data_IF_175876621048
#
_entry.id   IF_175876621048
#
_cell.length_a   1.000
_cell.length_b   1.000
_cell.length_c   1.000
_cell.angle_alpha   90.00
_cell.angle_beta   90.00
_cell.angle_gamma   90.00
#
_symmetry.space_group_name_H-M   'P 1'
#
loop_
_entity.id
_entity.type
_entity.pdbx_description
1 polymer ?
#
# COMPACT_ATOMS: atom_id res chain seq x y z
N UNK A 1 -11.53 -27.58 7.20
CA UNK A 1 -11.96 -26.55 6.35
C UNK A 1 -13.13 -25.26 7.01
N UNK A 2 -12.46 -24.19 6.37
CA UNK A 2 -13.19 -22.92 6.98
C UNK A 2 -14.30 -22.37 5.81
N UNK A 3 -15.47 -23.03 5.49
CA UNK A 3 -16.48 -22.09 4.78
C UNK A 3 -16.27 -20.77 4.68
N UNK A 4 -15.79 -20.26 3.96
CA UNK A 4 -15.60 -18.84 3.60
C UNK A 4 -16.55 -18.00 2.62
N UNK A 5 -17.37 -16.86 3.18
CA UNK A 5 -18.08 -16.55 1.76
C UNK A 5 -18.00 -14.48 1.64
N UNK A 6 -17.30 -14.00 0.78
CA UNK A 6 -17.31 -13.13 0.03
C UNK A 6 -18.32 -12.36 -0.23
N UNK A 7 -18.68 -10.82 0.25
CA UNK A 7 -19.90 -10.22 0.23
C UNK A 7 -19.58 -8.33 -0.05
N UNK A 8 -19.36 -7.97 -0.95
CA UNK A 8 -19.31 -6.69 -1.06
C UNK A 8 -21.02 -6.08 -0.90
N UNK A 9 -20.27 -4.57 -0.22
CA UNK A 9 -21.91 -3.70 -0.56
C UNK A 9 -21.82 -3.17 -1.44
N UNK A 10 -22.89 -2.30 -1.34
CA UNK A 10 -23.12 -1.25 -2.60
C UNK A 10 -23.49 -0.38 -2.11
N UNK A 11 -23.23 1.14 -2.91
CA UNK A 11 -23.26 2.43 -2.02
C UNK A 11 -23.43 3.62 -3.52
N UNK A 12 -24.00 4.81 -3.67
CA UNK A 12 -24.26 5.54 -4.58
C UNK A 12 -22.60 6.39 -4.49
N UNK A 13 -22.87 7.45 -5.01
CA UNK A 13 -21.64 8.59 -4.96
C UNK A 13 -21.90 9.38 -3.50
N UNK A 14 -22.78 9.30 -2.97
CA UNK A 14 -22.94 10.50 -1.94
C UNK A 14 -22.66 9.45 -0.43
N UNK A 15 -22.94 8.63 -0.65
CA UNK A 15 -22.04 7.36 0.39
C UNK A 15 -20.58 7.16 0.49
N UNK A 16 -19.94 7.30 -0.82
CA UNK A 16 -18.83 7.15 -1.07
C UNK A 16 -17.96 8.50 -0.53
N UNK A 17 -18.75 9.41 -1.08
CA UNK A 17 -18.18 10.69 -0.67
C UNK A 17 -17.63 10.75 1.07
N UNK A 18 -18.87 10.45 1.76
CA UNK A 18 -19.12 9.97 3.29
C UNK A 18 -17.83 9.58 3.44
N UNK A 19 -17.81 8.36 3.34
CA UNK A 19 -16.81 7.21 3.60
C UNK A 19 -15.73 7.82 3.51
N UNK A 20 -15.51 8.01 2.21
CA UNK A 20 -13.72 9.08 1.57
C UNK A 20 -13.57 9.81 3.00
N UNK A 21 -14.72 10.47 3.27
CA UNK A 21 -13.83 11.45 4.41
C UNK A 21 -13.90 11.03 5.38
N UNK A 22 -14.88 10.17 6.00
CA UNK A 22 -14.22 9.26 7.27
C UNK A 22 -12.61 9.10 7.17
N UNK A 23 -12.55 8.25 5.88
CA UNK A 23 -11.55 7.97 5.88
C UNK A 23 -9.99 8.38 5.79
N UNK A 24 -10.02 9.71 5.39
CA UNK A 24 -9.18 11.07 5.24
C UNK A 24 -9.24 11.35 6.85
N UNK A 25 -10.58 11.76 7.47
CA UNK A 25 -10.30 11.93 8.82
C UNK A 25 -9.27 11.15 9.87
N UNK A 26 -9.81 9.69 9.37
CA UNK A 26 -8.93 8.69 10.29
C UNK A 26 -7.35 8.56 9.92
N UNK A 27 -6.84 9.21 8.78
CA UNK A 27 -5.51 9.40 8.77
C UNK A 27 -5.28 11.06 9.21
N UNK A 28 -6.26 11.87 9.70
CA UNK A 28 -5.80 12.59 10.86
C UNK A 28 -6.20 14.30 9.72
N UNK A 29 -6.59 13.54 8.07
CA UNK A 29 -6.83 15.22 7.24
C UNK A 29 -7.77 15.62 7.93
N UNK A 30 -7.44 17.08 8.09
CA UNK A 30 -8.72 18.00 8.42
C UNK A 30 -9.91 18.48 6.99
N UNK A 31 -10.23 16.67 7.23
CA UNK A 31 -11.43 16.92 5.65
C UNK A 31 -12.87 17.00 5.83
N UNK A 32 -13.41 18.51 5.45
CA UNK A 32 -15.23 19.06 5.76
C UNK A 32 -15.86 18.87 7.17
N UNK A 33 -14.82 18.99 8.41
CA UNK A 33 -15.44 18.83 9.93
C UNK A 33 -16.87 18.16 10.19
N UNK A 34 -17.46 17.69 11.04
CA UNK A 34 -18.27 17.16 11.16
C UNK A 34 -19.30 16.56 10.36
N UNK A 35 -20.02 15.21 10.57
CA UNK A 35 -21.36 14.98 9.78
C UNK A 35 -22.48 15.36 9.83
N UNK A 36 -23.06 15.92 9.36
CA UNK A 36 -24.25 16.42 9.86
C UNK A 36 -26.01 15.11 10.16
N UNK A 37 -27.30 15.47 10.19
CA UNK A 37 -27.81 14.69 10.37
C UNK A 37 -28.06 14.05 8.92
N UNK A 38 -28.42 14.77 8.08
CA UNK A 38 -28.43 14.16 6.66
C UNK A 38 -27.53 13.21 6.25
N UNK A 39 -26.22 13.69 6.25
CA UNK A 39 -25.20 12.41 5.84
C UNK A 39 -25.35 11.20 6.80
N UNK A 40 -25.31 11.59 8.03
CA UNK A 40 -25.18 10.95 9.10
C UNK A 40 -26.82 9.82 8.93
N UNK A 41 -28.16 9.99 8.34
CA UNK A 41 -29.12 9.41 7.74
C UNK A 41 -28.81 8.91 6.76
N UNK A 42 -28.21 9.54 5.44
CA UNK A 42 -27.68 8.69 3.86
C UNK A 42 -26.77 7.44 4.31
N UNK A 43 -25.85 7.53 5.32
CA UNK A 43 -24.97 6.81 5.63
C UNK A 43 -25.79 5.38 6.04
N UNK A 44 -26.71 5.42 7.09
CA UNK A 44 -27.96 4.61 7.78
C UNK A 44 -28.27 4.09 6.80
N UNK A 45 -29.23 4.65 5.76
CA UNK A 45 -30.32 3.81 5.09
C UNK A 45 -29.57 3.25 4.17
N UNK A 46 -28.27 3.37 2.95
CA UNK A 46 -27.34 2.55 2.26
C UNK A 46 -27.35 1.03 3.13
N UNK A 47 -26.71 1.64 4.06
CA UNK A 47 -26.54 0.01 5.02
C UNK A 47 -27.21 -0.67 5.66
N UNK A 48 -28.54 -0.05 5.62
CA UNK A 48 -29.79 -0.58 5.89
C UNK A 48 -30.39 -1.96 4.75
N UNK A 49 -30.15 -0.77 4.25
CA UNK A 49 -30.70 -1.54 2.44
C UNK A 49 -29.55 -3.00 2.38
N UNK A 50 -28.10 -3.00 2.39
CA UNK A 50 -27.80 -4.13 2.32
C UNK A 50 -27.64 -5.20 3.46
N UNK A 51 -27.81 -4.26 4.69
CA UNK A 51 -28.27 -5.38 5.82
C UNK A 51 -29.17 -6.55 5.58
N UNK A 52 -30.17 -6.26 4.76
CA UNK A 52 -31.57 -6.82 4.50
C UNK A 52 -30.95 -8.04 3.44
N UNK A 53 -30.26 -7.70 2.64
CA UNK A 53 -29.71 -8.59 1.46
C UNK A 53 -28.51 -9.77 2.25
N UNK A 54 -28.16 -9.04 3.53
CA UNK A 54 -26.99 -9.78 4.17
C UNK A 54 -27.67 -10.85 5.26
N UNK A 55 -28.36 -10.75 5.61
CA UNK A 55 -29.25 -11.23 6.73
C UNK A 55 -29.74 -12.27 6.41
N UNK A 56 -30.55 -12.39 4.97
CA UNK A 56 -30.52 -13.66 4.40
C UNK A 56 -29.81 -15.18 4.10
N UNK A 57 -28.58 -14.11 4.34
CA UNK A 57 -27.55 -15.25 4.25
C UNK A 57 -26.94 -15.76 5.88
N UNK A 58 -26.93 -15.06 6.49
CA UNK A 58 -26.28 -15.19 7.64
C UNK A 58 -27.11 -16.26 8.97
N UNK A 59 -26.66 -17.00 9.37
CA UNK A 59 -27.15 -17.97 10.59
C UNK A 59 -26.46 -17.31 11.77
N UNK A 60 -27.67 -17.54 13.03
CA UNK A 60 -26.71 -17.50 14.59
C UNK A 60 -25.71 -18.21 15.04
N UNK A 61 -24.84 -17.95 15.09
CA UNK A 61 -22.97 -18.45 15.38
C UNK A 61 -22.08 -18.11 13.90
N UNK A 62 -22.62 -17.47 13.05
CA UNK A 62 -21.48 -16.95 11.98
C UNK A 62 -20.92 -15.70 12.50
N UNK A 63 -19.10 -16.19 11.99
CA UNK A 63 -18.67 -15.06 12.00
C UNK A 63 -18.68 -14.11 11.02
N UNK A 64 -18.94 -12.99 11.37
CA UNK A 64 -18.72 -11.93 10.18
C UNK A 64 -17.07 -10.81 10.47
N UNK A 65 -16.56 -10.53 9.65
CA UNK A 65 -15.51 -9.70 9.58
C UNK A 65 -15.82 -8.41 8.89
N UNK A 66 -16.52 -7.47 9.46
CA UNK A 66 -16.24 -6.55 8.72
C UNK A 66 -15.06 -5.70 8.40
N UNK A 67 -15.12 -4.20 7.37
CA UNK A 67 -14.26 -4.14 6.63
C UNK A 67 -14.69 -2.60 6.99
N UNK A 68 -13.20 -1.61 7.49
CA UNK A 68 -13.36 -0.11 7.39
C UNK A 68 -14.62 0.54 7.58
N UNK A 69 -14.16 1.95 7.42
CA UNK A 69 -15.94 2.50 7.73
C UNK A 69 -17.07 2.41 7.08
N UNK A 70 -16.89 1.63 5.45
CA UNK A 70 -17.82 1.55 4.57
C UNK A 70 -18.52 0.20 5.47
N UNK A 71 -18.40 -0.42 6.38
CA UNK A 71 -19.61 -1.41 6.42
C UNK A 71 -19.43 -1.26 7.97
N UNK A 72 -19.07 -0.22 8.95
CA UNK A 72 -19.18 -0.17 10.38
C UNK A 72 -21.26 -0.34 10.75
N UNK A 73 -21.79 0.96 9.95
CA UNK A 73 -23.17 0.58 10.59
C UNK A 73 -24.00 -0.70 10.18
N UNK A 74 -23.30 -1.90 9.33
CA UNK A 74 -23.81 -3.16 9.67
C UNK A 74 -24.02 -3.87 11.23
N UNK A 75 -23.13 -3.45 11.67
CA UNK A 75 -22.41 -4.31 12.92
C UNK A 75 -23.68 -4.47 13.98
N UNK A 76 -24.44 -3.39 13.50
CA UNK A 76 -25.73 -4.03 15.31
C UNK A 76 -27.02 -4.87 14.79
N UNK A 77 -27.00 -4.85 12.83
CA UNK A 77 -27.73 -5.34 12.52
C UNK A 77 -27.38 -7.00 12.22
N UNK A 78 -26.16 -7.05 12.15
CA UNK A 78 -26.03 -8.67 12.08
C UNK A 78 -25.36 -8.82 13.40
N UNK A 79 -25.19 -8.08 13.99
CA UNK A 79 -25.26 -9.19 15.17
C UNK A 79 -26.45 -9.33 16.12
N UNK A 80 -27.35 -8.70 16.05
CA UNK A 80 -28.93 -8.21 16.33
C UNK A 80 -29.16 -9.84 15.66
N UNK A 81 -28.84 -10.55 14.57
CA UNK A 81 -29.22 -11.64 14.23
C UNK A 81 -28.66 -12.88 14.68
N UNK A 82 -28.22 -12.79 15.71
CA UNK A 82 -27.11 -13.39 16.66
C UNK A 82 -25.81 -14.24 15.92
N UNK A 83 -25.14 -12.73 14.67
CA UNK A 83 -23.97 -12.81 14.47
C UNK A 83 -22.28 -12.60 15.55
N UNK A 84 -21.36 -13.47 15.44
CA UNK A 84 -20.55 -12.77 16.39
C UNK A 84 -19.83 -11.95 15.22
N UNK A 85 -19.16 -10.72 15.78
CA UNK A 85 -19.09 -9.54 14.76
C UNK A 85 -17.71 -9.20 15.29
N UNK A 86 -17.05 -9.29 14.57
CA UNK A 86 -15.41 -8.36 14.47
C UNK A 86 -15.20 -7.21 13.20
N UNK A 87 -14.91 -6.27 13.37
CA UNK A 87 -14.59 -5.11 12.70
C UNK A 87 -12.99 -4.50 12.44
N UNK A 88 -12.98 -4.58 11.23
CA UNK A 88 -11.12 -4.60 11.03
C UNK A 88 -11.20 -2.70 10.61
N UNK A 89 -10.42 -2.20 10.44
CA UNK A 89 -9.91 -0.70 10.15
C UNK A 89 -8.63 -0.69 9.60
N UNK A 90 -8.04 -0.78 8.35
CA UNK A 90 -6.92 -1.01 7.96
C UNK A 90 -6.49 1.00 7.49
N UNK A 91 -7.11 1.51 8.40
CA UNK A 91 -6.74 3.26 8.29
C UNK A 91 -6.40 3.68 9.74
N UNK A 92 -5.58 5.08 9.91
CA UNK A 92 -5.19 5.00 10.99
C UNK A 92 -3.69 6.04 10.68
N UNK A 93 -3.52 6.46 11.80
CA UNK A 93 -2.19 7.53 12.18
C UNK A 93 -1.70 7.26 13.24
N UNK A 94 -0.29 7.96 13.24
CA UNK A 94 0.37 8.13 14.46
C UNK A 94 -0.20 8.40 15.56
N UNK A 95 -0.87 9.81 15.57
CA UNK A 95 -1.36 10.70 16.51
C UNK A 95 -2.79 11.22 16.11
N UNK A 96 -3.30 11.47 17.11
CA UNK A 96 -4.49 11.62 17.06
C UNK A 96 -4.83 13.00 16.89
N UNK A 97 -5.63 13.67 16.58
CA UNK A 97 -5.72 14.94 16.07
C UNK A 97 -7.51 15.34 15.88
N UNK A 98 -7.82 16.62 15.87
CA UNK A 98 -9.93 16.97 15.82
C UNK A 98 -10.18 16.30 14.82
N UNK A 99 -9.64 16.11 13.97
CA UNK A 99 -10.27 15.50 12.60
C UNK A 99 -10.16 13.63 13.08
N UNK A 100 -9.63 13.03 13.63
CA UNK A 100 -9.57 11.56 13.76
C UNK A 100 -10.77 11.35 14.70
N UNK A 101 -10.67 12.81 15.86
CA UNK A 101 -11.64 12.64 16.88
C UNK A 101 -12.79 12.59 16.14
N UNK A 102 -13.13 13.36 15.35
CA UNK A 102 -14.41 13.61 14.71
C UNK A 102 -14.50 12.52 13.72
N UNK A 103 -13.93 11.86 13.29
CA UNK A 103 -14.31 10.37 12.35
C UNK A 103 -14.23 9.74 13.33
N UNK A 104 -13.81 9.29 14.34
CA UNK A 104 -13.98 8.41 15.83
C UNK A 104 -14.80 8.69 16.10
N UNK A 105 -15.51 9.83 16.55
CA UNK A 105 -17.23 10.22 16.82
C UNK A 105 -18.35 9.68 16.23
N UNK A 106 -18.13 9.53 15.04
CA UNK A 106 -19.22 9.09 14.38
C UNK A 106 -19.31 7.67 13.92
N UNK A 107 -18.14 7.27 14.09
CA UNK A 107 -17.95 5.69 14.07
C UNK A 107 -18.36 4.69 15.19
N UNK A 108 -17.97 5.56 16.41
CA UNK A 108 -18.36 4.76 17.72
C UNK A 108 -19.68 4.63 17.64
N UNK A 109 -20.87 5.07 17.66
CA UNK A 109 -22.13 4.48 17.75
C UNK A 109 -22.56 3.25 17.00
N UNK A 110 -21.62 3.33 15.77
CA UNK A 110 -22.41 2.27 14.60
C UNK A 110 -21.40 0.65 15.04
N UNK A 111 -20.39 0.88 16.08
CA UNK A 111 -19.71 -0.36 16.47
C UNK A 111 -19.64 -0.86 18.22
N UNK A 112 -20.75 -0.21 18.14
CA UNK A 112 -20.99 -0.53 20.08
C UNK A 112 -21.04 -2.07 20.26
N UNK A 113 -21.88 -2.71 19.04
CA UNK A 113 -22.10 -4.26 19.18
C UNK A 113 -20.79 -4.81 18.16
N UNK A 114 -19.84 -4.75 18.03
CA UNK A 114 -18.35 -5.59 17.79
C UNK A 114 -18.06 -6.02 18.61
N UNK A 115 -17.67 -7.46 18.71
CA UNK A 115 -16.52 -8.20 20.27
C UNK A 115 -15.61 -8.36 19.54
N UNK A 116 -15.23 -7.98 18.20
CA UNK A 116 -14.04 -7.57 18.56
C UNK A 116 -13.39 -6.65 17.32
N UNK A 117 -12.29 -5.43 17.46
CA UNK A 117 -11.78 -4.54 16.53
C UNK A 117 -10.26 -5.09 16.58
N UNK A 118 -10.28 -5.02 14.84
CA UNK A 118 -8.65 -5.09 14.62
C UNK A 118 -8.21 -4.06 13.92
N UNK A 119 -6.74 -3.67 14.06
CA UNK A 119 -6.40 -2.49 13.85
C UNK A 119 -4.73 -3.27 12.88
N UNK A 120 -4.16 -2.82 12.03
CA UNK A 120 -2.74 -2.71 11.73
C UNK A 120 -1.78 -2.36 12.35
N UNK A 121 -1.89 -1.73 13.58
CA UNK A 121 -0.91 -1.14 14.56
C UNK A 121 -1.65 -0.55 15.84
N UNK A 122 -1.00 -0.64 17.38
CA UNK A 122 -1.16 -0.35 18.45
C UNK A 122 -1.73 0.90 18.33
N UNK A 123 -0.83 1.96 17.42
CA UNK A 123 -1.28 3.78 18.04
C UNK A 123 -2.55 4.17 16.72
N UNK A 124 -2.97 2.93 15.90
CA UNK A 124 -4.24 3.28 15.26
C UNK A 124 -5.39 2.69 16.48
N UNK A 125 -5.20 2.48 17.55
CA UNK A 125 -6.29 2.32 18.45
C UNK A 125 -7.25 3.31 18.79
N UNK A 126 -8.43 3.73 18.94
CA UNK A 126 -8.72 5.09 19.74
C UNK A 126 -8.69 4.67 21.33
N UNK A 127 -9.32 5.45 21.96
CA UNK A 127 -8.89 5.12 23.65
C UNK A 127 -10.50 4.75 23.63
N UNK A 128 -11.11 4.98 23.30
CA UNK A 128 -12.40 3.98 23.66
C UNK A 128 -12.38 2.53 23.23
N UNK A 129 -11.94 1.84 22.73
CA UNK A 129 -11.74 1.03 22.78
C UNK A 129 -11.21 -0.32 24.03
N UNK A 130 -12.39 -1.03 24.32
CA UNK A 130 -11.54 -1.88 24.79
C UNK A 130 -10.42 -2.90 24.66
N UNK A 131 -9.52 -2.85 25.84
CA UNK A 131 -8.30 -2.92 25.59
C UNK A 131 -8.31 -5.14 25.10
N UNK A 132 -9.44 -5.74 26.06
CA UNK A 132 -9.67 -6.92 25.61
C UNK A 132 -10.09 -7.49 24.56
N UNK A 133 -10.86 -6.70 23.81
CA UNK A 133 -11.17 -6.74 22.49
C UNK A 133 -10.50 -6.34 21.23
N UNK A 134 -9.48 -5.91 21.19
CA UNK A 134 -8.32 -5.38 20.47
C UNK A 134 -7.44 -6.24 20.15
N UNK A 135 -7.34 -6.28 18.05
CA UNK A 135 -6.32 -7.66 17.87
C UNK A 135 -5.62 -6.66 16.87
N UNK A 136 -4.14 -6.38 17.21
CA UNK A 136 -3.23 -6.01 16.27
C UNK A 136 -2.99 -6.95 15.28
N UNK A 137 -3.32 -6.90 13.75
CA UNK A 137 -3.03 -7.50 12.83
C UNK A 137 -2.50 -7.23 11.68
N UNK A 138 -1.12 -6.71 11.61
CA UNK A 138 -0.87 -6.48 10.23
C UNK A 138 -1.10 -6.84 9.25
N UNK A 139 -1.13 -6.39 8.14
CA UNK A 139 -1.04 -6.37 6.70
C UNK A 139 -0.18 -7.41 6.20
N UNK A 140 -0.21 -8.27 5.56
CA UNK A 140 0.62 -9.76 4.70
C UNK A 140 0.79 -9.12 3.28
N UNK A 141 1.98 -10.13 2.83
CA UNK A 141 2.00 -10.24 1.54
C UNK A 141 1.74 -11.56 1.08
N UNK A 142 1.11 -12.03 0.26
CA UNK A 142 1.58 -13.53 -0.59
C UNK A 142 2.81 -13.26 -1.35
N UNK A 143 3.57 -14.55 -0.77
CA UNK A 143 5.01 -14.53 -2.00
C UNK A 143 4.50 -15.11 -3.09
N UNK A 144 3.88 -15.85 -3.41
CA UNK A 144 3.28 -16.63 -4.75
C UNK A 144 2.82 -15.53 -5.56
N UNK A 145 1.77 -14.78 -4.94
CA UNK A 145 1.02 -13.91 -6.44
C UNK A 145 2.18 -13.54 -7.39
N UNK A 146 1.56 -12.95 -8.14
CA UNK A 146 2.28 -12.05 -9.52
C UNK A 146 3.46 -10.96 -9.38
N UNK A 147 2.60 -10.18 -8.10
CA UNK A 147 3.41 -9.15 -7.68
C UNK A 147 4.90 -9.65 -7.19
N UNK A 148 5.16 -11.12 -5.89
CA UNK A 148 6.27 -11.34 -4.99
C UNK A 148 6.26 -13.10 -5.21
N UNK A 149 6.20 -13.59 -6.69
CA UNK A 149 6.99 -14.71 -6.80
C UNK A 149 8.18 -14.53 -7.34
N UNK A 150 8.74 -15.25 -7.13
CA UNK A 150 10.41 -15.55 -7.47
C UNK A 150 10.38 -15.30 -9.36
N UNK A 151 11.37 -14.18 -9.72
CA UNK A 151 11.78 -14.55 -11.15
C UNK A 151 13.05 -14.18 -11.16
N UNK A 152 13.52 -14.95 -12.20
CA UNK A 152 14.80 -14.85 -12.33
C UNK A 152 15.34 -13.24 -12.88
N UNK A 153 16.80 -13.74 -13.17
CA UNK A 153 17.32 -11.92 -13.13
C UNK A 153 17.22 -12.04 -14.78
N UNK A 154 16.90 -12.92 -15.95
CA UNK A 154 16.74 -13.10 -17.16
C UNK A 154 15.50 -12.49 -17.17
N UNK A 155 14.25 -13.28 -16.60
CA UNK A 155 13.22 -12.42 -16.44
C UNK A 155 13.22 -11.41 -16.53
N UNK A 156 13.68 -10.98 -15.16
CA UNK A 156 13.36 -9.78 -15.03
C UNK A 156 13.95 -8.33 -15.45
N UNK A 157 14.90 -8.77 -16.68
CA UNK A 157 15.91 -7.41 -17.42
C UNK A 157 14.86 -7.28 -18.82
N UNK A 158 14.23 -9.02 -19.16
CA UNK A 158 13.18 -9.13 -20.22
C UNK A 158 11.59 -7.98 -19.87
N UNK A 159 10.96 -8.58 -18.87
CA UNK A 159 10.14 -7.43 -18.31
C UNK A 159 10.38 -6.40 -18.68
N UNK A 160 11.64 -5.55 -18.04
CA UNK A 160 11.95 -3.81 -18.03
C UNK A 160 12.38 -3.78 -19.03
N UNK A 161 13.04 -4.51 -19.98
CA UNK A 161 12.91 -4.10 -21.74
C UNK A 161 12.02 -4.30 -22.19
N UNK A 162 11.04 -5.03 -21.92
CA UNK A 162 10.02 -5.17 -22.65
C UNK A 162 8.99 -3.94 -22.38
N UNK A 163 8.69 -3.48 -21.51
CA UNK A 163 7.92 -2.44 -20.68
C UNK A 163 9.12 -0.89 -20.84
N UNK A 164 9.96 -1.13 -21.55
CA UNK A 164 10.55 0.24 -21.92
C UNK A 164 11.58 1.20 -20.86
N UNK A 165 11.67 0.70 -19.02
CA UNK A 165 12.28 1.25 -18.58
C UNK A 165 13.95 0.92 -18.55
N UNK A 166 14.24 -0.38 -19.54
CA UNK A 166 15.69 -0.68 -19.45
C UNK A 166 16.09 -0.08 -21.00
N UNK A 167 17.34 0.12 -20.96
CA UNK A 167 17.58 0.41 -22.71
C UNK A 167 18.70 -1.22 -23.11
N UNK A 168 18.41 -1.37 -24.66
CA UNK A 168 19.20 -2.32 -25.24
C UNK A 168 18.72 -3.66 -25.68
N UNK A 169 19.16 -4.51 -25.89
CA UNK A 169 18.23 -5.87 -26.72
C UNK A 169 18.01 -6.81 -25.90
N UNK A 170 16.51 -7.00 -25.48
CA UNK A 170 16.02 -7.91 -24.66
C UNK A 170 16.69 -9.15 -24.47
N UNK A 171 17.26 -9.01 -23.08
CA UNK A 171 18.27 -10.35 -22.71
C UNK A 171 17.41 -11.42 -23.43
N UNK A 172 18.10 -12.89 -23.53
CA UNK A 172 17.49 -14.38 -23.73
C UNK A 172 16.40 -14.47 -23.51
N UNK A 173 15.71 -14.39 -22.09
CA UNK A 173 14.98 -14.19 -21.03
C UNK A 173 13.26 -14.12 -21.52
N UNK A 174 12.62 -15.27 -21.40
CA UNK A 174 11.35 -14.70 -21.42
C UNK A 174 10.60 -13.49 -20.86
N UNK A 175 9.72 -12.68 -20.89
CA UNK A 175 8.86 -11.90 -19.71
C UNK A 175 8.04 -12.73 -19.63
N UNK A 176 7.82 -13.52 -18.40
CA UNK A 176 6.94 -14.96 -18.60
C UNK A 176 6.79 -14.60 -16.95
N UNK A 177 5.58 -14.88 -16.47
CA UNK A 177 5.46 -15.00 -14.96
C UNK A 177 3.68 -15.95 -15.03
N UNK A 178 4.04 -16.25 -13.46
CA UNK A 178 2.81 -17.31 -13.17
C UNK A 178 1.29 -16.16 -12.78
N UNK A 179 0.27 -16.08 -13.77
CA UNK A 179 -0.56 -15.60 -12.88
C UNK A 179 -1.53 -16.24 -11.82
N UNK A 180 -2.25 -15.76 -10.60
CA UNK A 180 -2.49 -15.63 -9.70
C UNK A 180 -3.63 -17.34 -9.75
N UNK A 181 -4.10 -17.74 -10.83
CA UNK A 181 -4.69 -18.85 -11.62
C UNK A 181 -3.77 -20.27 -12.11
N UNK A 182 -2.24 -19.96 -11.80
CA UNK A 182 -1.62 -20.64 -12.02
C UNK A 182 -1.39 -21.00 -13.49
N UNK A 183 -2.26 -20.85 -14.34
CA UNK A 183 -1.26 -20.35 -15.75
C UNK A 183 -0.55 -19.35 -15.67
N UNK A 184 0.73 -19.48 -17.56
CA UNK A 184 1.55 -18.53 -17.64
C UNK A 184 1.14 -17.51 -17.89
N UNK A 185 1.07 -16.46 -17.57
CA UNK A 185 1.45 -14.94 -18.21
C UNK A 185 2.77 -14.56 -18.78
N UNK A 186 2.67 -13.46 -20.02
CA UNK A 186 3.47 -12.81 -20.52
C UNK A 186 3.36 -11.28 -20.41
N UNK A 187 4.33 -10.71 -20.09
CA UNK A 187 4.05 -8.82 -20.35
C UNK A 187 4.30 -8.95 -21.88
N UNK A 188 3.32 -8.20 -22.07
CA UNK A 188 3.21 -7.86 -23.39
C UNK A 188 3.31 -6.39 -23.75
N UNK A 189 2.40 -5.51 -22.71
CA UNK A 189 2.28 -4.10 -23.04
C UNK A 189 3.29 -3.20 -22.49
N UNK A 190 3.80 -2.61 -23.27
CA UNK A 190 4.51 -1.14 -22.81
C UNK A 190 4.04 -0.45 -22.13
N UNK A 191 5.02 0.48 -20.50
CA UNK A 191 4.73 1.19 -19.54
C UNK A 191 4.59 2.49 -20.69
N UNK A 192 3.91 3.33 -19.83
CA UNK A 192 4.16 4.64 -20.99
C UNK A 192 5.07 5.87 -19.74
N UNK A 193 6.42 5.85 -20.56
CA UNK A 193 7.93 6.70 -19.72
C UNK A 193 8.19 7.99 -20.40
N UNK A 194 8.19 8.80 -19.26
CA UNK A 194 8.30 10.14 -19.31
C UNK A 194 10.15 10.22 -18.92
N UNK A 195 10.94 10.40 -19.82
CA UNK A 195 12.46 10.78 -19.29
C UNK A 195 13.15 11.04 -20.41
N UNK A 196 14.47 12.24 -20.56
CA UNK A 196 15.41 11.80 -21.08
C UNK A 196 16.50 11.11 -21.66
N UNK A 197 16.72 9.84 -20.61
CA UNK A 197 17.37 9.06 -20.68
C UNK A 197 16.75 7.77 -20.36
N UNK A 198 17.79 6.34 -20.53
CA UNK A 198 17.46 4.93 -20.12
C UNK A 198 18.46 4.52 -19.10
N UNK A 199 17.90 4.01 -18.48
CA UNK A 199 19.45 3.00 -18.07
C UNK A 199 19.62 1.80 -18.25
N UNK A 200 20.93 1.65 -18.39
CA UNK A 200 21.31 0.15 -18.85
C UNK A 200 20.85 -1.05 -17.95
N UNK A 201 20.96 -2.59 -17.94
CA UNK A 201 20.90 -3.25 -17.55
C UNK A 201 22.09 -3.38 -16.47
N UNK A 202 22.99 -2.87 -16.40
CA UNK A 202 24.23 -2.69 -14.94
C UNK A 202 24.05 -1.75 -14.16
N UNK A 203 22.78 -0.40 -14.61
CA UNK A 203 22.89 1.05 -13.91
C UNK A 203 21.81 0.56 -12.71
N UNK A 204 22.90 1.29 -11.37
CA UNK A 204 21.34 1.44 -10.19
C UNK A 204 20.15 1.73 -10.12
N UNK A 205 19.15 1.37 -10.10
CA UNK A 205 17.96 1.98 -9.82
C UNK A 205 17.74 2.34 -8.72
N UNK A 206 17.14 3.68 -8.35
CA UNK A 206 16.27 3.66 -7.08
C UNK A 206 14.80 3.53 -7.72
N UNK A 207 14.27 2.74 -6.87
CA UNK A 207 12.37 2.77 -7.18
C UNK A 207 11.66 2.92 -6.41
N UNK A 208 10.99 4.11 -6.60
CA UNK A 208 9.47 4.07 -5.71
C UNK A 208 8.32 3.83 -6.77
N UNK A 209 7.33 2.51 -6.13
CA UNK A 209 6.30 2.38 -6.62
C UNK A 209 5.07 2.62 -5.77
N UNK A 210 4.25 3.19 -6.44
CA UNK A 210 2.90 3.80 -5.19
C UNK A 210 2.14 4.03 -6.31
N UNK A 211 1.24 4.47 -6.00
CA UNK A 211 -0.25 5.32 -6.47
C UNK A 211 0.02 6.97 -6.45
N UNK A 212 -0.43 7.60 -7.27
CA UNK A 212 0.02 9.03 -7.69
C UNK A 212 -1.16 10.02 -6.42
N UNK A 213 -0.65 10.19 -5.54
CA UNK A 213 -0.93 10.28 -4.21
C UNK A 213 -0.22 11.62 -3.64
N UNK A 214 -0.89 12.67 -2.89
CA UNK A 214 0.23 13.40 -2.39
C UNK A 214 0.69 12.64 -1.09
N UNK A 215 0.45 12.32 -0.48
CA UNK A 215 0.96 11.44 0.72
C UNK A 215 2.23 10.00 0.42
N UNK A 216 2.26 9.92 -1.10
CA UNK A 216 3.50 9.12 -1.28
C UNK A 216 4.44 10.12 -1.64
N UNK A 217 4.38 11.33 -1.65
CA UNK A 217 5.45 12.43 -1.71
C UNK A 217 6.68 11.79 -3.23
N UNK A 218 5.85 11.70 -4.27
CA UNK A 218 6.86 11.13 -5.41
C UNK A 218 7.44 12.53 -5.65
N UNK A 219 6.85 13.74 -5.74
CA UNK A 219 7.54 14.82 -5.81
C UNK A 219 8.44 15.46 -5.43
N UNK A 220 8.63 15.38 -3.97
CA UNK A 220 9.59 14.72 -2.77
C UNK A 220 10.95 14.32 -2.84
N UNK A 221 10.45 13.34 -3.29
CA UNK A 221 11.84 12.01 -4.09
C UNK A 221 12.15 12.74 -4.94
N UNK A 222 11.86 12.92 -6.18
CA UNK A 222 12.02 13.52 -7.34
C UNK A 222 12.96 14.61 -6.72
N UNK A 223 12.78 15.39 -6.29
CA UNK A 223 13.80 16.69 -5.72
C UNK A 223 14.70 16.23 -4.60
N UNK A 224 14.61 15.46 -4.05
CA UNK A 224 15.43 14.96 -3.25
C UNK A 224 16.28 14.03 -4.07
N UNK A 225 16.30 13.46 -4.90
CA UNK A 225 16.79 12.64 -5.88
C UNK A 225 17.45 13.80 -6.62
N UNK A 226 16.88 14.47 -7.38
CA UNK A 226 17.58 15.73 -8.03
C UNK A 226 18.69 16.52 -7.43
N UNK A 227 18.47 16.85 -6.69
CA UNK A 227 19.60 17.36 -6.06
C UNK A 227 20.41 16.80 -4.92
N UNK A 228 20.31 15.87 -4.69
CA UNK A 228 21.36 15.24 -3.67
C UNK A 228 21.83 14.00 -4.32
N UNK A 229 21.38 12.81 -5.38
CA UNK A 229 21.90 11.99 -5.34
C UNK A 229 22.10 11.98 -7.23
N UNK A 230 22.05 12.94 -7.96
CA UNK A 230 21.97 12.72 -9.37
C UNK A 230 23.30 13.74 -9.90
N UNK A 231 23.56 14.46 -9.12
CA UNK A 231 24.82 15.16 -9.43
C UNK A 231 26.17 14.90 -8.96
N UNK A 232 26.03 13.67 -7.97
CA UNK A 232 26.96 12.26 -7.83
C UNK A 232 27.12 11.46 -8.90
N UNK A 233 26.44 11.55 -10.04
CA UNK A 233 26.32 9.89 -11.20
C UNK A 233 25.51 8.96 -10.70
N UNK A 234 25.07 9.05 -9.36
CA UNK A 234 24.78 7.95 -8.42
C UNK A 234 23.39 7.04 -8.90
N UNK A 235 23.39 6.55 -10.52
CA UNK A 235 22.08 5.85 -10.74
C UNK A 235 21.27 6.63 -11.21
N UNK A 236 19.74 6.11 -11.71
CA UNK A 236 18.47 6.31 -12.28
C UNK A 236 17.32 6.20 -11.55
N UNK A 237 16.28 7.17 -11.03
CA UNK A 237 15.75 7.00 -10.41
C UNK A 237 13.97 6.58 -11.29
N UNK A 238 13.51 5.73 -10.90
CA UNK A 238 12.40 5.16 -11.24
C UNK A 238 11.15 5.54 -10.75
N UNK A 239 9.63 6.48 -10.38
CA UNK A 239 8.84 6.84 -10.14
C UNK A 239 7.62 5.96 -10.87
N UNK A 240 6.92 4.70 -10.48
CA UNK A 240 6.43 4.16 -10.74
C UNK A 240 5.24 4.07 -10.51
N UNK A 241 3.85 4.39 -11.26
CA UNK A 241 2.54 4.14 -10.79
C UNK A 241 1.58 3.85 -11.59
N UNK A 242 0.78 3.33 -11.53
CA UNK A 242 -0.75 2.83 -12.24
C UNK A 242 -1.06 4.14 -13.10
N UNK A 243 -1.11 3.80 -14.48
CA UNK A 243 -1.67 4.23 -15.85
C UNK A 243 -3.05 5.22 -15.27
N UNK A 244 -2.81 6.86 -15.07
CA UNK A 244 -3.84 7.85 -14.89
C UNK A 244 -5.23 7.93 -16.00
N UNK A 245 -4.64 7.34 -17.38
CA UNK A 245 -5.93 7.53 -18.13
C UNK A 245 -6.64 6.28 -17.96
N UNK A 246 -7.61 6.17 -17.76
CA UNK A 246 -9.12 4.83 -17.52
C UNK A 246 -9.18 4.79 -15.98
N UNK A 247 -8.78 5.49 -15.52
CA UNK A 247 -9.57 5.85 -13.53
C UNK A 247 -10.55 6.65 -13.68
N UNK A 248 -11.41 6.12 -13.82
CA UNK A 248 -12.66 7.56 -13.36
C UNK A 248 -13.20 7.58 -11.86
N UNK A 249 -12.39 7.02 -11.12
CA UNK A 249 -12.98 7.12 -9.55
C UNK A 249 -11.49 7.64 -9.04
N UNK A 250 -10.03 8.26 -9.67
CA UNK A 250 -9.27 8.89 -9.13
C UNK A 250 -8.92 10.47 -9.41
N UNK A 251 -9.31 11.10 -9.84
CA UNK A 251 -8.65 12.28 -10.04
C UNK A 251 -7.53 13.07 -9.44
N UNK A 252 -7.97 12.49 -8.38
CA UNK A 252 -6.46 12.74 -7.30
C UNK A 252 -5.22 12.58 -8.18
N UNK A 253 -5.06 10.90 -8.18
CA UNK A 253 -3.55 10.86 -9.30
C UNK A 253 -3.81 11.49 -10.54
N UNK A 254 -4.22 11.57 -11.38
CA UNK A 254 -4.59 12.43 -12.74
C UNK A 254 -3.52 13.76 -12.17
N UNK A 255 -4.16 14.68 -11.17
CA UNK A 255 -3.40 16.05 -10.89
C UNK A 255 -2.51 15.74 -10.19
N UNK A 256 -1.92 14.88 -9.31
CA UNK A 256 -0.62 14.43 -8.84
C UNK A 256 0.56 14.28 -9.92
N UNK A 257 0.05 13.55 -10.98
CA UNK A 257 1.13 13.34 -12.13
C UNK A 257 1.16 14.27 -12.74
N UNK A 258 0.08 15.02 -13.19
CA UNK A 258 0.36 16.21 -13.95
C UNK A 258 1.69 17.20 -13.36
N UNK A 259 1.16 17.28 -11.80
CA UNK A 259 2.12 17.87 -11.04
C UNK A 259 3.75 17.56 -11.23
N UNK A 260 3.71 16.21 -11.10
CA UNK A 260 5.28 15.57 -11.17
C UNK A 260 5.44 15.86 -12.63
N UNK A 261 5.11 15.85 -13.40
CA UNK A 261 5.52 15.95 -14.84
C UNK A 261 6.00 17.27 -15.03
N UNK A 262 4.86 18.25 -14.88
CA UNK A 262 5.21 19.56 -14.52
C UNK A 262 7.04 20.30 -13.68
N UNK A 263 6.86 19.59 -12.50
CA UNK A 263 8.25 19.54 -12.10
C UNK A 263 9.24 18.85 -12.64
N UNK A 264 9.44 17.60 -12.96
CA UNK A 264 10.59 16.89 -13.48
C UNK A 264 10.99 17.82 -14.78
N UNK A 265 9.78 18.37 -16.03
CA UNK A 265 9.74 19.41 -17.10
C UNK A 265 10.95 20.80 -16.76
N UNK A 266 10.49 21.09 -15.66
CA UNK A 266 11.77 22.54 -14.49
C UNK A 266 12.79 21.97 -14.50
N UNK A 267 13.26 20.90 -14.48
CA UNK A 267 14.54 20.18 -13.65
C UNK A 267 15.53 20.60 -14.50
N UNK A 268 16.92 20.88 -14.54
CA UNK A 268 18.28 20.69 -15.78
C UNK A 268 18.55 19.45 -15.97
N UNK A 269 18.62 19.44 -17.31
CA UNK A 269 18.63 18.48 -18.01
C UNK A 269 19.71 17.40 -18.18
N UNK A 270 20.83 17.44 -16.90
CA UNK A 270 21.37 16.20 -16.68
C UNK A 270 20.92 15.51 -15.37
N UNK A 271 19.46 15.88 -14.72
CA UNK A 271 18.60 15.82 -13.60
C UNK A 271 17.73 14.79 -14.30
N UNK A 272 16.85 15.93 -15.13
CA UNK A 272 15.71 14.75 -16.44
C UNK A 272 16.62 13.33 -16.97
N UNK A 273 17.51 13.47 -17.21
CA UNK A 273 18.49 12.51 -17.91
C UNK A 273 18.17 11.04 -17.05
N UNK A 274 18.67 11.65 -15.85
CA UNK A 274 18.25 10.43 -14.49
C UNK A 274 17.25 10.21 -13.79
N UNK A 275 15.82 10.44 -14.68
CA UNK A 275 14.49 10.29 -13.74
C UNK A 275 13.47 10.22 -14.83
N UNK A 276 12.70 8.57 -14.53
CA UNK A 276 11.75 8.40 -15.11
C UNK A 276 10.18 8.24 -14.76
N UNK A 277 9.23 9.03 -15.08
CA UNK A 277 8.07 8.79 -14.63
C UNK A 277 7.54 7.59 -15.62
N UNK A 278 7.16 6.71 -14.56
CA UNK A 278 6.54 5.29 -14.96
C UNK A 278 4.99 5.22 -15.03
N UNK A 279 4.00 5.18 -16.08
CA UNK A 279 2.50 4.85 -15.39
C UNK A 279 2.43 3.45 -16.51
N UNK A 280 2.15 2.30 -15.42
CA UNK A 280 1.90 0.73 -15.72
C UNK A 280 0.56 0.81 -16.15
N UNK A 281 0.25 0.08 -17.39
CA UNK A 281 -1.14 -0.48 -17.84
C UNK A 281 -1.86 -1.23 -16.49
N UNK A 282 -2.84 -0.88 -16.45
CA UNK A 282 -3.71 -1.64 -15.63
C UNK A 282 -5.12 -2.65 -16.48
N UNK A 283 -4.69 -2.81 -17.64
CA UNK A 283 -5.76 -3.52 -18.67
C UNK A 283 -5.79 -5.29 -18.10
N UNK A 284 -4.90 -5.37 -17.33
CA UNK A 284 -4.30 -6.78 -16.84
C UNK A 284 -3.47 -6.73 -15.45
N UNK A 285 -4.08 -6.85 -14.34
CA UNK A 285 -3.99 -6.76 -13.09
C UNK A 285 -2.54 -7.31 -12.84
N UNK A 286 -2.76 -8.93 -13.54
CA UNK A 286 -1.55 -9.94 -12.97
C UNK A 286 0.10 -9.15 -14.03
N UNK A 287 -0.69 -8.90 -15.26
CA UNK A 287 0.75 -8.46 -16.45
C UNK A 287 1.46 -7.31 -15.29
N UNK A 288 0.70 -6.13 -15.02
CA UNK A 288 0.97 -4.95 -13.95
C UNK A 288 1.91 -5.44 -12.31
N UNK A 289 1.33 -6.52 -12.00
CA UNK A 289 1.68 -7.00 -10.80
C UNK A 289 3.09 -7.68 -11.27
N UNK A 290 3.45 -8.31 -12.41
CA UNK A 290 4.67 -8.92 -12.69
C UNK A 290 5.71 -7.46 -13.43
N UNK A 291 5.17 -6.38 -13.82
CA UNK A 291 5.90 -5.29 -14.06
C UNK A 291 6.38 -4.57 -12.73
N UNK A 292 5.47 -4.71 -11.78
CA UNK A 292 6.29 -4.14 -10.21
C UNK A 292 7.04 -4.74 -9.94
N UNK A 293 6.74 -6.24 -9.80
CA UNK A 293 7.62 -7.21 -9.28
C UNK A 293 9.04 -7.38 -9.95
N UNK A 294 9.52 -7.41 -11.08
CA UNK A 294 10.42 -6.98 -11.80
C UNK A 294 11.25 -5.69 -11.63
N UNK A 295 10.60 -4.44 -11.79
CA UNK A 295 10.72 -2.86 -10.98
C UNK A 295 11.54 -3.54 -9.57
N UNK A 296 10.92 -3.60 -8.68
CA UNK A 296 11.26 -4.01 -7.46
C UNK A 296 12.62 -4.62 -7.38
N UNK A 297 12.52 -5.86 -7.72
CA UNK A 297 13.72 -7.16 -8.24
C UNK A 297 14.53 -6.31 -8.64
N UNK A 298 14.78 -5.67 -9.77
CA UNK A 298 15.96 -4.77 -10.43
C UNK A 298 16.76 -3.73 -9.40
N UNK A 299 15.22 -2.89 -8.41
CA UNK A 299 16.22 -2.21 -7.76
C UNK A 299 17.74 -1.97 -7.34
N UNK A 300 18.41 -1.31 -6.92
CA UNK A 300 19.30 -1.46 -5.92
C UNK A 300 19.06 -0.80 -4.67
N UNK A 301 17.97 0.33 -5.00
CA UNK A 301 17.59 1.10 -3.57
C UNK A 301 15.98 0.73 -3.78
N UNK A 302 14.97 0.66 -3.35
CA UNK A 302 13.70 0.88 -3.01
C UNK A 302 13.37 1.88 -1.98
N UNK A 303 12.72 3.29 -2.55
CA UNK A 303 11.84 4.20 -1.67
C UNK A 303 10.84 3.82 -1.07
N UNK A 304 10.29 4.69 0.13
CA UNK A 304 8.81 4.94 0.22
C UNK A 304 9.01 6.22 1.16
N UNK A 305 9.57 7.32 0.52
CA UNK A 305 9.20 8.79 1.82
C UNK A 305 7.78 8.79 1.69
N UNK A 306 6.84 8.28 2.14
CA UNK A 306 5.61 8.98 2.26
C UNK A 306 5.39 9.99 3.46
N UNK A 307 4.68 10.66 3.14
CA UNK A 307 4.55 11.93 4.26
C UNK A 307 3.74 11.48 5.12
N UNK A 308 2.20 10.25 4.77
CA UNK A 308 1.87 9.59 5.96
C UNK A 308 1.72 8.23 5.00
N UNK A 309 1.21 6.77 6.05
CA UNK A 309 1.29 5.61 5.89
C UNK A 309 0.52 5.09 6.29
N UNK A 310 -0.67 4.29 6.12
CA UNK A 310 -1.57 3.26 7.06
C UNK A 310 -0.46 1.86 7.40
N UNK A 311 -0.19 1.33 6.62
CA UNK A 311 1.05 0.00 6.76
C UNK A 311 2.05 0.51 5.49
N UNK A 312 2.10 0.60 4.69
CA UNK A 312 2.95 0.66 3.26
C UNK A 312 3.31 -1.23 2.68
N UNK A 313 2.51 -1.54 2.42
CA UNK A 313 2.63 -2.78 1.90
C UNK A 313 3.42 -3.13 0.38
N UNK A 314 4.15 -1.51 -0.08
CA UNK A 314 5.23 -1.88 -0.90
C UNK A 314 6.80 -1.86 -0.03
N UNK A 315 6.92 -1.63 0.93
CA UNK A 315 7.66 -1.94 1.79
C UNK A 315 8.16 -3.15 1.65
N UNK A 316 6.57 -4.13 2.59
CA UNK A 316 7.30 -5.41 2.92
C UNK A 316 7.53 -5.97 1.51
N UNK A 317 7.54 -5.63 0.67
CA UNK A 317 7.02 -6.11 -0.87
C UNK A 317 8.55 -5.94 -1.82
N UNK A 318 9.33 -5.00 -0.86
CA UNK A 318 10.74 -4.52 -1.36
C UNK A 318 11.86 -5.42 -0.67
N UNK A 319 11.27 -5.45 0.85
CA UNK A 319 11.97 -6.09 1.39
C UNK A 319 11.98 -7.76 1.30
N UNK A 320 11.25 -8.21 1.10
CA UNK A 320 11.01 -9.70 0.47
C UNK A 320 11.82 -9.81 -0.46
N UNK A 321 11.75 -9.01 -1.69
CA UNK A 321 12.37 -9.02 -2.59
C UNK A 321 14.11 -9.18 -2.44
N UNK A 322 14.66 -8.80 -1.02
CA UNK A 322 15.95 -9.01 -0.04
C UNK A 322 16.53 -7.62 -0.67
N UNK A 323 15.62 -6.46 -1.06
CA UNK A 323 16.17 -4.99 -1.46
C UNK A 323 16.46 -4.13 -0.27
N UNK A 324 17.30 -3.06 -0.17
CA UNK A 324 17.63 -2.09 1.02
C UNK A 324 16.50 -1.42 0.33
N UNK A 325 15.74 -1.06 1.46
CA UNK A 325 14.72 0.33 1.62
C UNK A 325 14.62 1.70 2.09
N UNK A 326 14.88 2.44 1.34
CA UNK A 326 14.89 3.55 2.54
C UNK A 326 13.22 4.34 2.58
N UNK A 327 12.80 3.74 3.78
CA UNK A 327 11.04 4.92 4.24
C UNK A 327 11.32 5.72 5.17
N UNK A 328 10.30 6.45 4.95
CA UNK A 328 10.02 7.64 6.31
C UNK A 328 9.15 6.99 7.31
N UNK A 329 9.88 7.75 8.78
CA UNK A 329 9.21 6.72 9.96
C UNK A 329 8.21 7.41 9.99
N UNK A 330 6.79 6.81 9.40
CA UNK A 330 5.41 7.05 9.39
C UNK A 330 4.93 6.24 9.10
N UNK A 331 3.77 6.06 9.95
CA UNK A 331 2.55 4.64 9.99
C UNK A 331 3.07 3.11 10.56
N UNK A 332 2.80 2.21 9.40
CA UNK A 332 3.52 1.04 9.21
C UNK A 332 4.38 0.79 8.81
N UNK A 333 5.48 1.75 8.20
CA UNK A 333 6.61 1.23 8.11
C UNK A 333 7.78 1.56 8.84
N UNK A 334 7.44 2.47 10.37
CA UNK A 334 8.42 2.38 11.28
C UNK A 334 8.18 0.43 11.59
N UNK A 335 6.70 -0.01 11.58
CA UNK A 335 7.27 -1.29 12.85
C UNK A 335 7.55 -2.62 11.34
N UNK A 336 8.41 -2.09 10.11
CA UNK A 336 8.39 -2.98 9.18
C UNK A 336 9.88 -2.66 9.28
N UNK A 337 10.66 -1.58 9.04
CA UNK A 337 11.85 -1.14 8.73
C UNK A 337 12.60 -1.24 10.44
N UNK A 338 13.63 -2.38 11.09
CA UNK A 338 13.76 -2.30 12.17
C UNK A 338 15.45 -2.11 11.93
N UNK A 339 16.36 -1.79 13.25
CA UNK A 339 17.81 -1.80 12.64
C UNK A 339 18.47 -2.74 12.47
N UNK A 340 18.72 -2.37 11.07
CA UNK A 340 19.51 -3.49 10.42
C UNK A 340 18.45 -4.22 9.37
N UNK A 341 17.34 -3.39 8.85
CA UNK A 341 16.72 -4.15 8.14
C UNK A 341 16.50 -2.95 6.96
N UNK A 342 16.85 -1.96 7.07
CA UNK A 342 16.52 -0.58 6.21
C UNK A 342 16.70 0.61 6.67
N UNK A 343 16.59 1.47 6.05
CA UNK A 343 16.45 2.82 6.49
C UNK A 343 15.88 3.78 6.97
N UNK A 344 15.34 4.40 8.41
CA UNK A 344 14.27 5.08 8.43
C UNK A 344 14.97 6.33 8.12
N UNK A 345 14.07 7.43 7.78
CA UNK A 345 14.14 8.92 7.81
C UNK A 345 13.60 9.31 8.75
N UNK A 346 13.36 9.59 9.64
CA UNK A 346 12.75 10.49 10.63
C UNK A 346 11.98 11.44 10.50
N UNK A 347 12.66 12.33 9.81
CA UNK A 347 11.97 13.71 8.94
C UNK A 347 11.34 13.53 7.38
N UNK A 348 10.18 13.16 6.98
CA UNK A 348 9.97 12.53 5.70
C UNK A 348 9.50 14.37 4.81
N UNK A 349 10.06 14.89 5.14
CA UNK A 349 10.45 16.30 4.54
C UNK A 349 11.52 16.85 4.08
N UNK A 350 13.56 16.12 4.88
CA UNK A 350 14.34 15.84 4.90
C UNK A 350 14.93 15.68 3.43
N UNK A 351 14.80 16.47 2.76
CA UNK A 351 15.68 15.73 1.60
C UNK A 351 16.86 15.56 1.40
N UNK A 352 17.27 15.88 1.92
CA UNK A 352 19.18 15.61 2.07
C UNK A 352 19.67 14.30 3.06
N UNK A 353 18.72 14.21 3.94
CA UNK A 353 19.01 12.92 4.55
C UNK A 353 18.72 11.96 3.69
N UNK A 354 17.40 12.06 2.85
CA UNK A 354 16.87 11.27 1.68
C UNK A 354 18.43 10.77 1.10
N UNK A 355 18.58 11.83 0.28
CA UNK A 355 19.58 11.85 -0.57
C UNK A 355 21.41 11.18 -0.10
N UNK A 356 20.90 11.26 0.84
CA UNK A 356 22.53 10.69 1.97
C UNK A 356 22.38 9.56 1.87
N UNK A 357 21.02 8.79 2.41
CA UNK A 357 20.95 7.59 2.47
C UNK A 357 20.81 6.52 1.35
N UNK A 358 20.25 7.16 0.05
CA UNK A 358 20.53 6.57 -1.14
C UNK A 358 21.66 6.53 -1.55
N UNK A 359 22.71 7.56 -1.47
CA UNK A 359 24.39 7.40 -1.81
C UNK A 359 25.03 6.50 -1.29
N UNK A 360 24.41 6.23 0.14
CA UNK A 360 25.41 5.60 1.35
C UNK A 360 24.54 4.09 0.16
N UNK A 361 24.14 3.93 0.28
CA UNK A 361 23.73 2.12 -0.13
C UNK A 361 24.21 2.26 -1.92
N UNK A 362 24.10 2.83 -2.84
CA UNK A 362 24.30 2.66 -3.76
C UNK A 362 25.97 2.89 -3.93
N UNK A 363 26.91 3.50 -3.32
CA UNK A 363 27.78 3.28 -3.38
C UNK A 363 28.70 2.35 -2.23
N UNK A 364 27.63 1.70 -1.64
CA UNK A 364 28.12 0.67 -0.96
C UNK A 364 27.41 -0.78 -0.91
N UNK A 365 27.38 -1.72 -2.11
CA UNK A 365 26.38 -2.66 -2.16
C UNK A 365 26.66 -3.80 -1.75
N UNK A 366 27.87 -4.00 -0.78
CA UNK A 366 27.56 -4.88 0.50
C UNK A 366 27.11 -4.56 1.88
N UNK A 367 26.78 -3.38 1.90
CA UNK A 367 25.89 -3.05 2.95
C UNK A 367 24.25 -3.23 2.47
N UNK A 368 23.93 -2.54 1.14
CA UNK A 368 22.97 -2.82 0.90
C UNK A 368 22.21 -4.05 0.58
N UNK A 369 23.50 -5.04 0.24
CA UNK A 369 22.90 -6.61 0.06
C UNK A 369 22.96 -6.87 1.79
N UNK A 370 23.66 -6.65 2.71
CA UNK A 370 23.51 -7.14 3.81
C UNK A 370 21.66 -6.73 4.66
N UNK A 371 21.65 -5.24 4.41
CA UNK A 371 20.66 -4.87 4.85
C UNK A 371 19.15 -5.85 4.09
N UNK A 372 19.47 -5.88 2.82
CA UNK A 372 18.34 -6.52 2.03
C UNK A 372 18.19 -7.75 2.35
N UNK A 373 19.15 -8.54 2.74
CA UNK A 373 18.86 -9.78 3.64
C UNK A 373 18.52 -9.87 4.51
N UNK A 374 18.69 -9.05 5.86
CA UNK A 374 18.05 -8.62 6.88
C UNK A 374 16.35 -8.72 6.30
N UNK A 375 16.07 -7.72 5.49
CA UNK A 375 14.91 -7.30 5.42
C UNK A 375 13.50 -8.33 5.23
N UNK A 376 14.63 -9.28 3.98
CA UNK A 376 14.10 -10.38 3.82
C UNK A 376 13.63 -11.48 5.07
N UNK A 377 14.19 -11.83 5.38
CA UNK A 377 14.04 -12.75 6.77
C UNK A 377 13.44 -12.28 7.31
N UNK A 378 13.05 -10.91 8.12
CA UNK A 378 12.74 -10.22 8.97
C UNK A 378 10.52 -10.11 8.22
N UNK A 379 10.99 -9.73 7.03
CA UNK A 379 9.52 -10.13 6.37
C UNK A 379 8.51 -11.72 6.33
N UNK A 380 9.86 -12.51 5.89
CA UNK A 380 8.99 -13.91 6.25
C UNK A 380 8.84 -14.28 7.40
N UNK A 381 9.42 -13.59 8.69
CA UNK A 381 9.09 -14.16 10.03
C UNK A 381 7.77 -13.10 10.58
N UNK A 382 7.28 -12.00 9.91
CA UNK A 382 6.66 -11.18 10.21
C UNK A 382 5.40 -10.58 9.23
N UNK A 383 5.64 -10.78 8.12
CA UNK A 383 4.23 -10.24 7.12
C UNK A 383 4.16 -11.21 5.64
N UNK A 384 4.16 -12.96 6.05
CA UNK A 384 3.50 -13.75 5.21
C UNK A 384 1.81 -13.80 5.48
N UNK A 385 1.27 -14.46 4.56
CA UNK A 385 0.69 -14.64 4.65
C UNK A 385 -0.58 -16.11 5.47
N UNK A 386 1.10 -17.22 6.11
CA UNK A 386 0.50 -18.22 6.72
C UNK A 386 0.41 -17.62 8.32
N UNK A 387 1.85 -16.84 8.55
CA UNK A 387 1.30 -15.63 9.96
C UNK A 387 0.11 -15.03 10.14
N UNK A 388 -0.57 -14.21 9.30
CA UNK A 388 -1.92 -13.59 9.27
C UNK A 388 -2.98 -14.48 9.41
N UNK A 389 -2.86 -15.58 8.18
CA UNK A 389 -3.68 -16.99 8.74
C UNK A 389 -4.13 -17.03 10.22
N UNK A 390 -2.86 -17.31 11.16
CA UNK A 390 -2.78 -17.91 12.04
C UNK A 390 -3.34 -16.89 13.09
N UNK A 391 -3.20 -15.40 13.03
CA UNK A 391 -3.30 -14.48 13.76
C UNK A 391 -4.74 -14.21 13.42
N UNK A 392 -5.67 -14.77 12.08
CA UNK A 392 -7.07 -14.70 12.34
C UNK A 392 -8.02 -16.15 12.50
N UNK A 393 -6.86 -16.55 12.88
CA UNK A 393 -7.38 -18.28 13.47
C UNK A 393 -8.10 -18.05 14.85
N UNK A 394 -6.70 -17.38 16.00
CA UNK A 394 -6.81 -17.28 17.07
C UNK A 394 -8.03 -16.48 17.49
N UNK A 395 -8.11 -15.19 16.42
CA UNK A 395 -9.02 -14.10 16.52
C UNK A 395 -10.19 -14.57 16.42
N UNK A 396 -10.78 -15.34 15.19
CA UNK A 396 -11.61 -16.25 15.24
C UNK A 396 -12.49 -17.19 16.37
N UNK A 397 -11.23 -18.05 16.80
CA UNK A 397 -11.54 -19.58 18.06
C UNK A 397 -11.50 -18.73 19.00
N UNK A 398 -11.32 -17.85 19.88
CA UNK A 398 -11.76 -16.78 20.59
C UNK A 398 -12.95 -16.09 20.80
N UNK A 399 -13.58 -15.50 19.68
CA UNK A 399 -14.82 -15.25 19.43
C UNK A 399 -15.91 -16.08 19.60
N UNK A 400 -15.64 -17.29 18.82
CA UNK A 400 -16.50 -18.64 18.60
C UNK A 400 -16.48 -19.19 20.05
N UNK A 401 -15.78 -18.99 20.85
CA UNK A 401 -15.27 -20.07 22.39
C UNK A 401 -16.59 -19.06 23.21
N UNK A 402 -16.42 -17.60 23.46
CA UNK A 402 -17.22 -17.07 24.25
C UNK A 402 -18.81 -17.05 24.21
N UNK A 403 -18.95 -17.64 23.30
CA UNK A 403 -20.40 -18.28 22.85
C UNK A 403 -21.03 -19.57 23.35
#
# INVERSE_FOLDING_TARGET
DIAIRWAVITGDAEFFAITKRLHNQLHGEAAGGPFNGTEASHYAQILAANAVELLDRIRPGDLVLLHDPQTAGLTAALAGAGARVAWRCHVGVDWHNDATETGWAFLRPHLAAAEGYVFSRRQYVPAWVPGDRVWIIPPSIDPFSPKNQDLDGGTVQAILARIGVLDGAAPAGRASFARGDGSVGEVTRPATITGDGRPGPGDPLVVQVSRWDRLKDMSGVMAGFASHVAPGGGGYLVLAGPAVSGVSDDPEGAAVYAECLLQWSGLPAAARARILLVTLPLDDIDENAAMVNALQRHAAVITQKSLAEGFGLTVAEGMWKGRPVVGSAVGGIIDQISDGTGVLLPDPHDQAAFGTAVRQLIDDPGRASRLGRAAHDHVREQYVGDLHLLRYERLFSTLLAEG
#
